data_IF_389857435391
#
_entry.id   IF_389857435391
#
_cell.length_a   1.000
_cell.length_b   1.000
_cell.length_c   1.000
_cell.angle_alpha   90.00
_cell.angle_beta   90.00
_cell.angle_gamma   90.00
#
_symmetry.space_group_name_H-M   'P 1'
#
loop_
_entity.id
_entity.type
_entity.pdbx_description
1 polymer ?
#
# COMPACT_ATOMS: atom_id res chain seq x y z
N UNK A 1 -25.16 -0.59 9.06
CA UNK A 1 -23.77 -0.22 9.49
C UNK A 1 -22.93 1.02 11.02
N UNK A 2 -22.13 -0.68 11.10
CA UNK A 2 -21.39 0.47 12.29
C UNK A 2 -20.72 1.89 12.08
N UNK A 3 -20.78 2.77 12.53
CA UNK A 3 -19.95 4.03 12.01
C UNK A 3 -18.46 3.78 12.28
N UNK A 4 -17.54 4.14 11.27
CA UNK A 4 -16.14 4.16 11.38
C UNK A 4 -15.78 5.30 11.57
N UNK A 5 -14.53 5.27 12.10
CA UNK A 5 -13.71 6.53 12.42
C UNK A 5 -13.03 6.75 11.49
N UNK A 6 -12.51 5.75 11.09
CA UNK A 6 -11.82 6.37 8.99
C UNK A 6 -12.42 5.36 8.31
N UNK A 7 -12.66 6.40 6.87
CA UNK A 7 -13.39 6.00 5.91
C UNK A 7 -12.94 6.08 4.48
N UNK A 8 -11.47 5.75 4.03
CA UNK A 8 -11.03 6.43 2.91
C UNK A 8 -10.25 5.62 1.98
N UNK A 9 -10.42 6.58 0.82
CA UNK A 9 -10.05 5.67 -0.44
C UNK A 9 -8.85 6.29 -0.98
N UNK A 10 -7.77 5.96 -1.49
CA UNK A 10 -6.68 7.04 -2.03
C UNK A 10 -5.64 6.42 -3.24
N UNK A 11 -5.15 7.06 -4.42
CA UNK A 11 -4.66 6.26 -4.75
C UNK A 11 -3.35 7.63 -5.47
N UNK A 12 -2.09 6.66 -5.84
CA UNK A 12 -1.01 7.82 -6.78
C UNK A 12 -1.70 8.07 -8.27
N UNK A 13 -1.57 9.30 -8.78
CA UNK A 13 -1.65 9.19 -9.95
C UNK A 13 -0.58 10.38 -11.12
N UNK A 14 -0.38 9.88 -11.92
CA UNK A 14 0.92 11.07 -12.72
C UNK A 14 -0.58 11.99 -13.32
N UNK A 15 0.12 12.98 -14.32
CA UNK A 15 -0.34 13.73 -14.91
C UNK A 15 -1.10 13.53 -16.36
N UNK A 16 -1.01 12.06 -16.95
CA UNK A 16 -1.12 11.88 -17.69
C UNK A 16 -2.00 10.61 -17.63
N UNK A 17 -2.50 10.41 -16.74
CA UNK A 17 -3.54 9.63 -16.07
C UNK A 17 -3.35 8.09 -15.33
N UNK A 18 -2.17 8.01 -15.65
CA UNK A 18 -1.52 6.89 -15.11
C UNK A 18 -1.67 6.63 -13.49
N UNK A 19 -1.39 6.09 -13.17
CA UNK A 19 -2.21 5.51 -11.71
C UNK A 19 -1.96 4.16 -10.83
N UNK A 20 -1.82 3.94 -9.22
CA UNK A 20 -1.48 2.76 -8.79
C UNK A 20 -2.90 2.07 -8.79
N UNK A 21 -2.75 1.20 -8.09
CA UNK A 21 -4.54 0.59 -7.50
C UNK A 21 -5.25 1.26 -6.47
N UNK A 22 -6.44 1.56 -6.31
CA UNK A 22 -6.98 2.12 -5.29
C UNK A 22 -7.02 1.75 -3.87
N UNK A 23 -6.13 2.12 -3.53
CA UNK A 23 -6.51 1.80 -1.52
C UNK A 23 -7.55 2.04 -0.39
N UNK A 24 -7.96 1.64 0.15
CA UNK A 24 -8.39 1.36 1.18
C UNK A 24 -7.98 1.54 2.65
N UNK A 25 -8.17 2.34 3.22
CA UNK A 25 -8.21 2.32 5.16
C UNK A 25 -9.74 2.99 5.67
N UNK A 26 -9.54 1.61 6.61
CA UNK A 26 -11.10 1.63 7.70
C UNK A 26 -10.84 1.98 8.54
N UNK A 27 -11.26 2.00 9.73
CA UNK A 27 -11.02 1.74 11.14
C UNK A 27 -12.37 1.58 12.02
N UNK A 28 -12.29 0.76 13.45
CA UNK A 28 -13.19 0.34 13.70
C UNK A 28 -13.34 1.25 15.04
N UNK A 29 -15.03 1.04 15.53
CA UNK A 29 -14.99 2.15 16.76
C UNK A 29 -14.21 1.71 17.86
N UNK A 30 -13.29 -0.37 17.94
CA UNK A 30 -12.66 -0.60 18.67
C UNK A 30 -11.16 0.02 18.87
N UNK A 31 -10.68 0.53 17.88
CA UNK A 31 -9.32 0.86 17.21
C UNK A 31 -8.70 0.47 16.00
N UNK A 32 -9.41 -1.13 15.92
CA UNK A 32 -8.73 -1.53 14.68
C UNK A 32 -8.53 -1.40 13.48
N UNK A 33 -7.69 -0.88 12.45
CA UNK A 33 -7.18 -0.48 11.32
C UNK A 33 -6.98 -1.13 10.15
N UNK A 34 -7.85 -1.35 9.12
CA UNK A 34 -6.97 -1.99 8.05
C UNK A 34 -6.94 -1.12 6.77
N UNK A 35 -6.12 -2.25 6.40
CA UNK A 35 -5.81 -1.19 5.09
C UNK A 35 -6.24 -2.71 3.65
N UNK A 36 -6.33 -2.38 2.27
CA UNK A 36 -6.25 -2.94 1.71
C UNK A 36 -6.37 -2.74 0.15
N UNK A 37 -6.26 -3.21 -1.22
CA UNK A 37 -6.18 -2.33 -2.30
C UNK A 37 -7.69 -3.01 -2.27
N UNK A 38 -8.27 -2.09 -3.69
CA UNK A 38 -10.16 -2.13 -3.15
C UNK A 38 -10.26 -3.56 -4.36
N UNK A 39 -9.49 -4.26 -5.25
CA UNK A 39 -9.82 -4.74 -5.83
C UNK A 39 -9.67 -6.13 -5.16
N UNK A 40 -8.76 -5.92 -4.06
CA UNK A 40 -8.53 -7.28 -2.83
C UNK A 40 -9.04 -7.12 -2.07
N UNK A 41 -9.79 -6.20 -1.41
CA UNK A 41 -10.79 -5.57 -0.32
C UNK A 41 -11.07 -7.57 0.33
N UNK A 42 -11.86 -7.70 -0.43
CA UNK A 42 -12.69 -9.68 -0.39
C UNK A 42 -11.94 -10.58 -0.02
N UNK A 43 -10.48 -10.36 -0.53
CA UNK A 43 -9.33 -11.80 -0.49
C UNK A 43 -8.88 -11.23 0.65
N UNK A 44 -7.65 -10.77 0.69
CA UNK A 44 -6.52 -10.17 1.55
C UNK A 44 -7.02 -8.81 1.58
N UNK A 45 -6.28 -7.86 3.04
CA UNK A 45 -6.31 -7.57 3.84
C UNK A 45 -5.22 -7.36 4.97
N UNK A 46 -4.46 -6.57 5.05
CA UNK A 46 -3.58 -5.82 5.81
C UNK A 46 -4.64 -5.33 7.56
N UNK A 47 -4.38 -6.07 8.79
CA UNK A 47 -4.99 -5.39 9.97
C UNK A 47 -4.11 -5.02 11.18
N UNK A 48 -4.31 -3.80 11.90
CA UNK A 48 -3.78 -3.32 12.67
C UNK A 48 -4.36 -3.22 13.96
N UNK A 49 -4.24 -4.19 14.96
CA UNK A 49 -5.12 -4.38 15.87
C UNK A 49 -4.63 -3.67 17.25
N UNK A 50 -5.29 -3.42 17.79
CA UNK A 50 -5.26 -2.24 18.92
C UNK A 50 -4.47 -2.95 20.23
N UNK A 51 -4.59 -4.19 20.09
CA UNK A 51 -3.37 -4.82 20.73
C UNK A 51 -2.20 -4.68 20.20
N UNK A 52 -1.82 -4.03 19.07
CA UNK A 52 -0.26 -4.39 18.84
C UNK A 52 -0.11 -5.32 18.17
N UNK A 53 -1.15 -6.19 17.59
CA UNK A 53 -0.52 -7.72 16.88
C UNK A 53 -1.19 -6.92 15.48
N UNK A 54 -0.44 -7.34 14.46
CA UNK A 54 -0.67 -6.72 12.26
C UNK A 54 -0.69 -8.55 12.47
N UNK A 55 -1.69 -8.35 11.16
CA UNK A 55 -1.84 -9.47 10.61
C UNK A 55 -1.88 -8.86 8.90
N UNK A 56 -1.20 -9.85 8.28
CA UNK A 56 -1.64 -10.21 6.42
C UNK A 56 -2.52 -11.93 6.55
N UNK A 57 -3.63 -11.19 6.02
CA UNK A 57 -4.26 -12.59 6.43
C UNK A 57 -5.62 -12.41 5.40
N UNK A 58 -5.98 -13.80 4.47
CA UNK A 58 -7.42 -13.72 4.01
C UNK A 58 -8.74 -13.22 4.80
N UNK A 59 -9.67 -12.85 3.95
CA UNK A 59 -10.92 -12.40 4.22
C UNK A 59 -11.68 -13.70 4.99
N UNK A 60 -12.73 -13.36 5.59
CA UNK A 60 -13.77 -14.60 6.16
C UNK A 60 -14.23 -15.03 4.94
N UNK A 61 -15.08 -14.42 3.79
CA UNK A 61 -15.58 -14.44 2.91
C UNK A 61 -14.76 -15.16 1.61
N UNK A 62 -13.42 -15.29 1.61
CA UNK A 62 -12.32 -15.85 0.58
C UNK A 62 -12.14 -17.39 1.27
N UNK A 63 -12.16 -17.81 2.96
CA UNK A 63 -11.96 -18.34 3.44
C UNK A 63 -10.66 -18.63 3.96
N UNK A 64 -10.14 -20.36 4.49
CA UNK A 64 -8.78 -20.82 4.92
C UNK A 64 -8.68 -21.71 3.70
N UNK A 65 -7.57 -21.28 2.66
CA UNK A 65 -7.27 -22.09 2.04
C UNK A 65 -7.12 -23.20 2.51
N UNK A 66 -7.31 -24.21 1.61
CA UNK A 66 -6.99 -26.22 1.93
C UNK A 66 -5.80 -26.45 2.62
N UNK A 67 -4.76 -25.75 2.08
CA UNK A 67 -3.11 -25.71 2.88
C UNK A 67 -2.99 -25.12 3.75
N UNK A 68 -3.17 -23.98 4.21
CA UNK A 68 -3.44 -23.44 5.64
C UNK A 68 -4.30 -23.64 6.72
N UNK A 69 -4.03 -23.68 7.76
CA UNK A 69 -4.28 -23.66 9.52
C UNK A 69 -5.27 -22.66 9.61
N UNK A 70 -5.04 -21.48 9.45
CA UNK A 70 -5.18 -20.14 9.72
C UNK A 70 -5.98 -19.22 8.61
N UNK A 71 -6.37 -19.01 8.16
CA UNK A 71 -6.55 -17.23 7.12
C UNK A 71 -5.56 -16.59 7.51
N UNK A 72 -4.68 -15.95 8.29
CA UNK A 72 -3.40 -15.21 8.62
C UNK A 72 -2.38 -16.04 8.00
N UNK A 73 -1.92 -15.44 6.80
CA UNK A 73 -0.53 -15.64 6.23
C UNK A 73 0.71 -15.37 7.15
N UNK A 74 0.84 -14.23 7.27
CA UNK A 74 1.68 -13.91 8.53
C UNK A 74 1.28 -13.01 9.99
N UNK A 75 1.82 -12.98 11.05
CA UNK A 75 1.31 -12.14 12.28
C UNK A 75 2.42 -11.71 12.12
N UNK A 76 2.46 -9.82 13.02
CA UNK A 76 3.91 -9.58 13.82
C UNK A 76 3.21 -8.64 14.50
N UNK A 77 4.14 -8.46 15.98
CA UNK A 77 4.16 -7.38 16.90
C UNK A 77 4.45 -5.87 16.27
N UNK A 78 3.61 -5.06 16.06
CA UNK A 78 4.41 -3.85 15.50
C UNK A 78 4.63 -2.98 17.01
N UNK A 79 6.04 -1.84 16.42
CA UNK A 79 6.60 -1.61 17.35
C UNK A 79 5.55 -0.34 18.88
N UNK A 80 5.99 -0.68 19.78
CA UNK A 80 5.08 0.78 20.85
C UNK A 80 5.21 1.30 20.38
N UNK A 81 3.97 2.44 20.83
CA UNK A 81 3.58 3.85 20.20
C UNK A 81 4.88 4.88 21.09
N UNK A 82 5.79 5.52 20.52
CA UNK A 82 6.74 6.36 21.49
C UNK A 82 5.78 7.31 22.22
N UNK A 83 6.53 7.79 23.09
CA UNK A 83 5.46 8.48 24.12
C UNK A 83 5.23 9.87 23.82
N UNK A 84 4.68 10.59 24.14
CA UNK A 84 4.24 11.99 24.21
C UNK A 84 5.09 12.77 23.96
N UNK A 85 5.70 14.19 23.14
CA UNK A 85 6.67 14.61 23.31
C UNK A 85 7.95 14.40 22.73
N UNK A 86 8.08 13.02 22.71
CA UNK A 86 9.26 11.96 21.74
C UNK A 86 9.93 12.81 20.40
N UNK A 87 8.58 13.05 19.76
CA UNK A 87 9.05 13.21 18.39
C UNK A 87 9.01 12.60 17.26
N UNK A 88 8.77 11.32 17.92
CA UNK A 88 8.99 9.67 17.55
C UNK A 88 7.49 9.10 17.30
N UNK A 89 7.09 8.25 15.75
CA UNK A 89 6.04 7.63 15.55
C UNK A 89 6.31 6.18 15.29
N UNK A 90 5.55 4.88 15.66
CA UNK A 90 5.60 3.94 15.54
C UNK A 90 5.08 3.73 13.84
N UNK A 91 6.02 3.22 12.78
CA UNK A 91 5.45 2.85 11.69
C UNK A 91 5.32 1.71 11.57
N UNK A 92 3.72 1.14 11.06
CA UNK A 92 3.13 0.18 10.63
C UNK A 92 3.21 -0.77 9.16
N UNK A 93 3.35 0.45 8.10
CA UNK A 93 3.72 0.45 7.14
C UNK A 93 3.78 1.12 6.25
N UNK A 94 4.69 0.93 4.59
CA UNK A 94 5.68 1.71 3.48
C UNK A 94 5.52 1.12 2.72
N UNK A 95 4.34 1.81 1.75
CA UNK A 95 4.19 1.34 0.36
C UNK A 95 4.85 2.01 -0.63
N UNK A 96 5.52 1.94 -1.73
CA UNK A 96 5.97 2.40 -2.77
C UNK A 96 5.36 2.62 -3.92
N UNK A 97 4.93 3.41 -4.80
CA UNK A 97 4.53 3.47 -5.78
C UNK A 97 5.44 4.27 -6.63
N UNK A 98 6.14 3.74 -7.32
CA UNK A 98 7.46 4.02 -8.30
C UNK A 98 6.86 4.35 -9.60
N UNK A 99 6.94 5.97 -9.79
CA UNK A 99 5.69 6.71 -10.61
C UNK A 99 5.93 5.99 -12.34
N UNK A 100 7.29 5.37 -12.73
CA UNK A 100 7.55 4.73 -14.05
C UNK A 100 6.78 3.53 -13.81
N UNK A 101 5.67 3.20 -13.34
CA UNK A 101 5.72 1.90 -12.93
C UNK A 101 3.92 1.87 -12.42
N UNK A 102 3.40 3.29 -12.74
CA UNK A 102 1.41 3.03 -12.69
C UNK A 102 1.14 2.48 -14.00
N UNK A 103 0.44 2.10 -13.56
CA UNK A 103 -0.99 1.83 -14.74
C UNK A 103 -1.69 2.87 -15.37
N UNK A 104 -2.20 2.40 -16.66
CA UNK A 104 -3.37 3.04 -17.29
C UNK A 104 -4.53 2.49 -16.23
N UNK A 105 -5.78 3.46 -16.15
CA UNK A 105 -6.78 3.58 -15.19
C UNK A 105 -7.85 1.94 -15.72
N UNK A 106 -8.09 1.20 -15.06
CA UNK A 106 -9.32 0.34 -15.12
C UNK A 106 -10.59 1.17 -15.11
N UNK A 107 -11.62 1.05 -16.27
CA UNK A 107 -12.89 1.65 -15.94
C UNK A 107 -13.62 1.08 -14.61
N UNK A 108 -13.10 0.38 -14.20
CA UNK A 108 -13.99 -0.09 -12.71
C UNK A 108 -13.71 0.11 -11.77
N UNK A 109 -11.73 0.68 -11.72
CA UNK A 109 -11.13 1.46 -10.79
C UNK A 109 -11.72 2.80 -10.25
N UNK A 110 -12.46 3.42 -10.90
CA UNK A 110 -12.55 5.21 -10.35
C UNK A 110 -13.79 5.06 -9.66
N UNK A 111 -13.76 6.03 -8.40
CA UNK A 111 -14.62 5.91 -7.44
C UNK A 111 -15.28 7.87 -7.07
N UNK A 112 -16.05 8.02 -7.22
CA UNK A 112 -16.40 9.31 -6.79
C UNK A 112 -15.98 9.80 -5.35
N UNK A 113 -15.15 8.96 -4.17
CA UNK A 113 -14.68 10.20 -2.99
C UNK A 113 -13.21 8.94 -2.84
N UNK A 114 -12.47 9.64 -3.85
CA UNK A 114 -11.16 9.48 -3.38
C UNK A 114 -10.30 10.49 -3.34
N UNK A 115 -9.10 9.91 -2.20
CA UNK A 115 -8.07 11.15 -2.04
C UNK A 115 -6.87 10.88 -3.19
N UNK A 116 -6.91 11.83 -4.23
CA UNK A 116 -5.58 11.70 -5.14
C UNK A 116 -4.46 12.01 -4.83
N UNK A 117 -3.40 11.34 -4.62
CA UNK A 117 -1.73 11.91 -4.59
C UNK A 117 -0.95 11.88 -5.49
N UNK A 118 -0.68 13.39 -6.11
CA UNK A 118 0.16 13.28 -7.08
C UNK A 118 1.37 12.46 -6.88
N UNK A 119 1.62 11.60 -8.22
CA UNK A 119 2.86 10.71 -8.15
C UNK A 119 4.27 12.00 -8.26
N UNK A 120 5.08 11.17 -7.34
CA UNK A 120 6.85 11.64 -7.74
C UNK A 120 7.23 12.05 -8.94
N UNK A 121 8.00 12.69 -9.92
CA UNK A 121 8.27 12.81 -10.80
C UNK A 121 9.12 11.74 -11.67
N UNK A 122 9.56 11.52 -12.96
CA UNK A 122 9.94 10.38 -13.05
C UNK A 122 11.23 10.25 -12.64
N UNK A 123 11.80 8.51 -12.42
CA UNK A 123 12.54 8.03 -11.38
C UNK A 123 12.46 8.05 -9.73
N UNK A 124 11.68 8.83 -9.60
CA UNK A 124 10.89 9.00 -8.58
C UNK A 124 9.61 7.87 -7.80
N UNK A 125 9.49 7.70 -6.63
CA UNK A 125 8.66 6.81 -5.70
C UNK A 125 7.92 7.49 -5.20
N UNK A 126 6.97 7.62 -5.00
CA UNK A 126 5.78 7.69 -4.06
C UNK A 126 5.31 6.51 -2.91
N UNK A 127 6.12 7.63 -1.65
CA UNK A 127 5.91 6.61 -0.47
C UNK A 127 5.15 6.92 0.26
N UNK A 128 3.85 5.90 0.70
CA UNK A 128 2.98 5.89 1.68
C UNK A 128 2.99 5.51 2.78
N UNK A 129 2.89 6.18 4.10
CA UNK A 129 3.27 5.80 5.65
C UNK A 129 2.29 6.04 6.19
N UNK A 130 2.47 4.45 6.95
CA UNK A 130 0.97 4.59 7.96
C UNK A 130 1.84 4.44 9.11
N UNK A 131 1.66 4.92 10.68
CA UNK A 131 1.72 5.01 11.56
C UNK A 131 1.25 5.28 12.98
N UNK A 132 1.58 4.92 14.56
CA UNK A 132 0.88 5.18 15.52
C UNK A 132 1.80 6.54 15.81
N UNK A 133 0.97 7.36 17.01
CA UNK A 133 1.56 8.02 17.52
C UNK A 133 0.72 8.51 18.78
N UNK A 134 1.64 8.81 19.81
CA UNK A 134 1.10 9.62 21.31
C UNK A 134 0.45 11.52 20.78
N UNK A 135 0.52 12.37 20.06
CA UNK A 135 0.64 13.19 19.58
C UNK A 135 -0.63 13.25 19.26
N UNK A 136 -1.34 14.87 19.14
CA UNK A 136 -2.12 15.34 18.67
C UNK A 136 -2.37 15.93 17.01
N UNK A 137 -3.84 15.70 16.48
CA UNK A 137 -3.34 16.35 15.14
C UNK A 137 -2.24 17.46 14.71
N UNK A 138 -2.50 18.34 16.17
CA UNK A 138 -2.14 19.59 15.57
C UNK A 138 -0.60 19.72 15.58
N UNK A 139 0.04 18.97 16.64
CA UNK A 139 1.49 18.36 17.08
C UNK A 139 2.37 17.76 15.65
N UNK A 140 1.06 16.71 15.33
CA UNK A 140 1.91 16.22 13.68
C UNK A 140 2.18 16.98 12.71
N UNK A 141 0.91 18.10 12.49
CA UNK A 141 0.53 18.89 11.33
C UNK A 141 1.79 20.04 11.38
N UNK A 142 2.31 20.54 12.48
CA UNK A 142 3.32 21.28 12.53
C UNK A 142 4.93 20.34 12.63
N UNK A 143 4.92 19.73 12.90
CA UNK A 143 6.32 18.85 12.48
C UNK A 143 6.31 18.17 10.94
N UNK A 144 5.45 17.79 10.62
CA UNK A 144 5.22 17.74 8.80
C UNK A 144 5.29 19.13 8.37
N UNK A 145 5.00 20.12 8.55
CA UNK A 145 5.20 21.48 7.96
C UNK A 145 6.28 21.93 8.28
N UNK A 146 7.08 21.60 9.60
CA UNK A 146 8.51 22.23 9.73
C UNK A 146 9.96 21.23 9.29
N UNK A 147 9.51 20.39 8.74
CA UNK A 147 10.51 19.26 8.58
C UNK A 147 10.64 19.58 7.11
N UNK A 148 8.89 19.74 6.58
CA UNK A 148 8.83 19.51 4.85
C UNK A 148 8.86 18.52 4.06
N UNK A 149 9.55 17.13 4.66
CA UNK A 149 9.69 15.74 4.37
C UNK A 149 8.39 15.12 3.85
N UNK A 150 7.59 15.23 4.71
CA UNK A 150 5.91 14.87 4.84
C UNK A 150 4.37 15.57 4.57
N UNK A 151 3.71 14.81 3.69
CA UNK A 151 2.45 15.41 4.02
C UNK A 151 1.61 14.86 4.63
N UNK A 152 0.45 15.25 5.31
CA UNK A 152 -0.90 14.10 5.83
C UNK A 152 -1.72 14.52 4.88
N UNK A 153 -2.28 13.05 5.00
CA UNK A 153 -3.45 12.67 4.43
C UNK A 153 -4.59 12.44 5.16
N UNK A 154 -3.82 11.94 5.91
CA UNK A 154 -5.02 11.74 7.66
C UNK A 154 -4.82 11.44 8.52
N UNK A 155 -5.11 12.33 9.83
CA UNK A 155 -4.74 11.79 11.42
C UNK A 155 -6.48 11.31 11.42
N UNK A 156 -6.51 10.02 12.08
CA UNK A 156 -7.74 9.84 13.14
C UNK A 156 -7.47 9.59 14.49
N UNK A 157 -7.65 10.09 15.62
CA UNK A 157 -8.07 9.84 16.85
C UNK A 157 -8.54 8.53 17.17
N UNK A 158 -8.01 7.60 17.86
CA UNK A 158 -8.06 6.08 18.45
C UNK A 158 -9.04 6.29 19.69
N UNK A 159 -9.71 5.12 20.10
CA UNK A 159 -9.96 4.91 21.45
C UNK A 159 -9.48 5.23 22.48
N UNK A 160 -7.76 4.08 22.35
CA UNK A 160 -7.07 4.07 23.35
C UNK A 160 -6.12 4.80 23.39
N UNK A 161 -6.70 6.44 22.74
CA UNK A 161 -5.37 8.05 22.66
C UNK A 161 -4.18 8.19 21.98
N UNK A 162 -4.14 6.91 21.28
CA UNK A 162 -3.33 7.20 20.44
C UNK A 162 -3.96 7.90 18.96
N UNK A 163 -2.97 8.47 18.14
CA UNK A 163 -3.26 9.11 16.75
C UNK A 163 -2.87 8.11 15.76
N UNK A 164 -3.54 8.06 14.64
CA UNK A 164 -3.17 6.91 13.97
C UNK A 164 -2.65 7.75 12.50
N UNK A 165 -2.10 7.76 11.89
CA UNK A 165 -1.45 8.49 10.56
C UNK A 165 -1.38 8.08 9.02
N UNK A 166 -2.26 8.18 8.21
CA UNK A 166 -1.88 8.08 6.85
C UNK A 166 -1.07 9.27 6.17
N UNK A 167 0.25 9.21 5.61
CA UNK A 167 0.90 10.52 5.09
C UNK A 167 1.87 9.74 4.21
N UNK A 168 2.09 10.56 2.90
CA UNK A 168 3.34 10.70 2.13
C UNK A 168 4.16 11.14 1.88
N UNK A 169 5.22 10.99 0.94
CA UNK A 169 6.48 11.72 0.68
C UNK A 169 6.88 11.04 -0.82
N UNK A 170 8.30 12.12 -1.30
CA UNK A 170 8.41 11.64 -2.59
C UNK A 170 10.39 11.59 -1.94
N UNK A 171 10.80 10.45 -3.30
CA UNK A 171 11.97 10.05 -2.76
C UNK A 171 12.39 9.73 -4.33
N UNK A 172 13.85 9.53 -4.45
CA UNK A 172 14.77 8.36 -5.62
C UNK A 172 14.30 7.03 -5.69
N UNK A 173 13.88 6.86 -6.61
CA UNK A 173 13.58 4.84 -7.01
C UNK A 173 14.83 4.56 -7.92
N UNK A 174 15.53 3.45 -7.49
CA UNK A 174 16.29 3.35 -8.67
C UNK A 174 15.87 2.28 -9.69
N UNK A 175 14.60 2.41 -10.16
CA UNK A 175 13.99 2.15 -11.41
C UNK A 175 14.49 0.73 -11.78
N UNK A 176 14.35 -0.24 -10.67
CA UNK A 176 15.11 -1.97 -11.11
C UNK A 176 13.82 -2.44 -11.62
N UNK A 177 13.97 -2.90 -13.01
CA UNK A 177 13.00 -3.60 -13.69
C UNK A 177 12.85 -5.10 -12.94
N UNK A 178 11.56 -5.62 -13.12
CA UNK A 178 11.37 -7.16 -12.95
C UNK A 178 10.99 -7.86 -14.10
N UNK A 179 11.97 -9.15 -14.34
CA UNK A 179 11.36 -9.87 -15.14
C UNK A 179 10.41 -10.95 -14.34
N UNK A 180 9.71 -11.43 -14.70
CA UNK A 180 8.82 -12.86 -14.05
C UNK A 180 8.92 -14.35 -15.38
N UNK A 181 9.73 -14.98 -14.90
CA UNK A 181 9.35 -16.16 -16.27
C UNK A 181 8.30 -16.66 -16.39
N UNK A 182 7.72 -17.02 -17.32
CA UNK A 182 6.45 -17.86 -17.46
C UNK A 182 7.00 -19.44 -17.55
N UNK A 183 6.12 -20.09 -17.31
CA UNK A 183 6.79 -21.65 -18.08
C UNK A 183 4.94 -22.01 -18.98
N UNK A 184 5.52 -22.86 -19.68
CA UNK A 184 4.21 -23.59 -20.80
C UNK A 184 3.72 -22.42 -21.86
N UNK A 185 2.41 -22.47 -21.53
CA UNK A 185 1.72 -21.43 -21.83
C UNK A 185 1.60 -20.35 -21.13
N UNK A 186 2.34 -19.82 -20.18
CA UNK A 186 1.54 -18.91 -19.74
C UNK A 186 3.36 -17.68 -20.43
N UNK A 187 2.60 -16.27 -20.47
CA UNK A 187 3.67 -15.78 -21.15
C UNK A 187 4.46 -15.16 -20.17
N UNK A 188 6.04 -14.86 -20.09
CA UNK A 188 6.88 -13.79 -19.38
C UNK A 188 6.02 -12.60 -19.08
N UNK A 189 6.14 -11.96 -17.85
CA UNK A 189 5.94 -10.99 -17.11
C UNK A 189 6.93 -9.90 -17.20
N UNK A 190 6.78 -8.75 -17.08
CA UNK A 190 8.06 -7.50 -17.32
C UNK A 190 7.30 -6.70 -16.89
N UNK A 191 8.03 -6.13 -15.47
CA UNK A 191 7.55 -4.94 -14.35
C UNK A 191 9.06 -3.94 -15.06
N UNK A 192 8.84 -2.87 -15.86
CA UNK A 192 10.15 -1.79 -16.26
C UNK A 192 9.19 -0.71 -16.41
N UNK A 193 10.37 0.17 -15.81
CA UNK A 193 10.32 1.55 -16.22
C UNK A 193 9.66 1.74 -17.42
N UNK A 194 10.09 1.06 -18.70
CA UNK A 194 9.65 1.30 -19.98
C UNK A 194 8.66 0.93 -20.30
N UNK A 195 7.39 1.54 -21.40
CA UNK A 195 6.40 0.58 -21.84
C UNK A 195 6.60 0.71 -23.47
N UNK A 196 7.85 0.11 -24.28
CA UNK A 196 7.50 0.57 -25.56
C UNK A 196 6.41 0.35 -26.41
N UNK A 197 5.43 -0.38 -26.12
CA UNK A 197 4.52 -0.67 -26.76
C UNK A 197 3.39 -0.10 -26.39
N UNK A 198 3.58 0.79 -25.27
CA UNK A 198 2.07 1.68 -24.78
C UNK A 198 1.00 0.64 -24.28
N UNK A 199 1.18 -1.05 -23.61
CA UNK A 199 0.34 -1.67 -23.29
C UNK A 199 -0.60 -0.84 -21.93
N UNK A 200 0.16 0.08 -21.53
CA UNK A 200 -0.82 0.58 -20.47
C UNK A 200 -0.34 -0.24 -19.07
N UNK A 201 0.26 -1.10 -19.23
CA UNK A 201 0.60 -2.01 -18.14
C UNK A 201 -0.33 -2.96 -17.45
N UNK A 202 -1.06 -3.68 -18.24
CA UNK A 202 -2.69 -3.96 -17.33
C UNK A 202 -2.08 -4.69 -16.06
N UNK A 203 -1.05 -5.49 -16.03
CA UNK A 203 -1.24 -6.35 -14.91
C UNK A 203 -0.56 -5.34 -13.58
N UNK A 204 -0.97 -6.17 -12.59
CA UNK A 204 -0.24 -5.27 -11.33
C UNK A 204 0.16 -6.17 -10.42
N UNK A 205 1.37 -6.21 -9.87
CA UNK A 205 1.89 -6.91 -8.53
C UNK A 205 1.81 -6.44 -7.25
N UNK A 206 1.66 -6.48 -6.56
CA UNK A 206 2.13 -6.34 -4.95
C UNK A 206 2.91 -7.30 -4.19
N UNK A 207 4.20 -7.05 -3.59
CA UNK A 207 4.94 -7.89 -3.01
C UNK A 207 5.74 -6.73 -1.89
N UNK A 208 6.39 -8.15 -1.09
CA UNK A 208 7.00 -7.52 0.19
C UNK A 208 7.62 -8.24 1.49
N UNK A 209 8.15 -8.16 2.14
CA UNK A 209 8.57 -9.52 3.24
C UNK A 209 7.99 -9.44 4.05
N UNK A 210 8.17 -10.61 4.51
CA UNK A 210 7.23 -10.85 5.88
C UNK A 210 8.07 -9.95 7.14
N UNK A 211 7.01 -9.21 7.85
CA UNK A 211 7.87 -8.16 8.89
C UNK A 211 8.45 -8.75 10.61
N UNK A 212 9.30 -8.96 10.63
CA UNK A 212 9.68 -9.00 12.06
C UNK A 212 8.90 -8.21 13.08
N UNK A 213 8.76 -8.61 14.39
CA UNK A 213 8.59 -7.78 15.73
C UNK A 213 8.78 -6.73 15.53
N UNK A 214 8.31 -5.66 15.94
CA UNK A 214 8.53 -4.23 15.94
C UNK A 214 9.10 -3.73 14.91
N UNK A 215 8.78 -4.13 13.76
CA UNK A 215 8.87 -3.64 12.18
C UNK A 215 7.11 -3.09 11.68
N UNK A 216 7.50 -2.76 10.35
CA UNK A 216 5.84 -1.92 9.59
C UNK A 216 6.10 -3.20 8.55
N UNK A 217 5.35 -3.30 7.65
CA UNK A 217 4.82 -3.98 6.18
C UNK A 217 5.54 -3.31 5.13
N UNK A 218 6.58 -3.58 4.46
CA UNK A 218 7.27 -3.11 3.43
C UNK A 218 6.60 -3.01 1.97
N UNK A 219 6.14 -2.74 1.37
CA UNK A 219 5.23 -3.24 0.21
C UNK A 219 5.62 -2.00 -0.83
N UNK A 220 5.92 -2.92 -1.92
CA UNK A 220 6.08 -2.05 -3.69
C UNK A 220 4.88 -2.60 -4.41
N UNK A 221 4.28 -1.81 -5.40
CA UNK A 221 3.15 -1.71 -6.08
C UNK A 221 3.64 -1.54 -7.26
N UNK A 222 3.84 -2.46 -8.72
CA UNK A 222 4.21 -2.22 -9.98
C UNK A 222 3.42 -2.49 -10.66
N UNK A 223 3.46 -1.90 -11.53
CA UNK A 223 2.84 -2.11 -13.42
C UNK A 223 3.62 -2.88 -14.04
N UNK A 224 3.08 -3.94 -14.45
CA UNK A 224 3.82 -4.35 -15.98
C UNK A 224 2.56 -5.01 -16.77
N UNK A 225 3.48 -5.48 -18.01
CA UNK A 225 2.94 -6.56 -18.80
C UNK A 225 3.34 -7.63 -19.19
N UNK A 226 2.51 -8.46 -20.00
CA UNK A 226 3.10 -10.13 -20.63
C UNK A 226 4.13 -9.51 -21.80
N UNK A 227 5.11 -10.40 -22.30
CA UNK A 227 5.71 -10.16 -23.61
C UNK A 227 4.97 -11.46 -24.06
N UNK A 228 5.02 -11.08 -25.30
CA UNK A 228 4.84 -12.65 -26.44
C UNK A 228 5.67 -13.50 -26.06
N UNK A 229 5.29 -14.74 -26.22
CA UNK A 229 6.00 -15.98 -26.26
C UNK A 229 6.43 -15.72 -27.44
N UNK A 230 7.96 -15.91 -27.95
CA UNK A 230 8.85 -15.92 -28.90
C UNK A 230 8.88 -17.45 -29.55
N UNK A 231 7.80 -17.65 -30.43
CA UNK A 231 7.97 -19.26 -31.12
C UNK A 231 9.10 -19.62 -31.97
N UNK A 232 10.30 -19.13 -31.78
CA UNK A 232 11.07 -18.98 -32.79
C UNK A 232 11.96 -20.23 -32.03
N UNK A 233 11.75 -20.90 -31.11
CA UNK A 233 12.62 -22.30 -30.54
C UNK A 233 11.65 -23.61 -30.49
N UNK A 234 10.70 -23.86 -31.46
CA UNK A 234 10.10 -24.86 -31.58
C UNK A 234 10.27 -25.83 -32.56
N UNK A 235 11.39 -26.35 -32.55
CA UNK A 235 11.97 -27.50 -33.87
C UNK A 235 12.22 -28.58 -32.86
#
# INVERSE_FOLDING_TARGET
MASKIVDLRFAVRRTDGYMSSVWKLWGTKKGDIYLSTRSMTKIEKYSFHVSGICRSAFTKEHGVPSTMEDRAMFKWKRAVTPPRGSGKVSRVAWIAFPTDFLSAPRQNELCKKMYWITAAPQGGSTYIEAAYCAQDESTIKKMYSVRGERNLIKYTSLPNQEGFILSYYHADWENNDLGVPGEGEVNDLLFSSGDPNNTGRPIRIRFGSKPSDGDAIMLRELGGYALPIDNEHKD
#
